data_IF_462885106974
#
_entry.id   IF_462885106974
#
_cell.length_a   1.000
_cell.length_b   1.000
_cell.length_c   1.000
_cell.angle_alpha   90.00
_cell.angle_beta   90.00
_cell.angle_gamma   90.00
#
_symmetry.space_group_name_H-M   'P 1'
#
loop_
_entity.id
_entity.type
_entity.pdbx_description
1 polymer ?
#
# COMPACT_ATOMS: atom_id res chain seq x y z
N UNK A 1 23.98 -15.95 14.08
CA UNK A 1 23.36 -14.48 13.12
C UNK A 1 24.12 -13.85 12.37
N UNK A 2 24.14 -13.79 11.19
CA UNK A 2 25.08 -13.38 10.13
C UNK A 2 25.33 -11.54 9.53
N UNK A 3 26.22 -11.13 10.59
CA UNK A 3 26.23 -9.59 10.76
C UNK A 3 25.87 -8.82 9.64
N UNK A 4 26.60 -9.02 8.01
CA UNK A 4 26.00 -8.86 7.20
C UNK A 4 24.30 -9.05 6.47
N UNK A 5 23.91 -9.79 7.40
CA UNK A 5 22.24 -10.36 6.86
C UNK A 5 21.91 -9.17 7.80
N UNK A 6 22.15 -8.82 8.96
CA UNK A 6 21.43 -7.73 10.01
C UNK A 6 21.92 -6.35 9.47
N UNK A 7 22.47 -6.11 8.82
CA UNK A 7 23.34 -4.72 7.70
C UNK A 7 22.71 -4.97 6.54
N UNK A 8 21.83 -5.66 6.11
CA UNK A 8 20.96 -5.95 4.98
C UNK A 8 19.55 -5.90 5.29
N UNK A 9 19.55 -6.16 6.53
CA UNK A 9 17.55 -6.32 7.07
C UNK A 9 17.73 -5.10 7.27
N UNK A 10 18.46 -4.02 7.89
CA UNK A 10 18.46 -2.98 8.72
C UNK A 10 17.90 -1.45 7.60
N UNK A 11 18.75 -1.96 5.91
CA UNK A 11 18.54 -0.94 5.17
C UNK A 11 17.42 -1.11 4.40
N UNK A 12 16.96 -2.73 4.12
CA UNK A 12 15.95 -3.13 3.70
C UNK A 12 14.46 -2.66 4.56
N UNK A 13 14.71 -2.30 5.92
CA UNK A 13 13.88 -1.72 7.09
C UNK A 13 13.57 -0.35 6.61
N UNK A 14 15.12 0.60 6.62
CA UNK A 14 15.02 1.95 6.18
C UNK A 14 14.32 2.10 4.89
N UNK A 15 14.90 1.78 4.07
CA UNK A 15 14.09 1.67 2.61
C UNK A 15 12.31 1.55 2.34
N UNK A 16 11.95 0.45 3.21
CA UNK A 16 10.38 0.65 3.59
C UNK A 16 9.92 1.55 3.87
N UNK A 17 10.55 1.98 5.72
CA UNK A 17 9.58 2.78 6.09
C UNK A 17 10.18 4.46 5.20
N UNK A 18 10.98 4.27 4.59
CA UNK A 18 11.04 5.66 3.48
C UNK A 18 9.85 5.76 2.55
N UNK A 19 9.93 4.82 1.79
CA UNK A 19 8.33 4.34 0.61
C UNK A 19 7.09 4.54 1.22
N UNK A 20 6.76 4.17 2.63
CA UNK A 20 6.08 3.73 3.02
C UNK A 20 5.54 5.47 3.58
N UNK A 21 6.04 6.35 4.02
CA UNK A 21 6.09 7.50 4.69
C UNK A 21 5.85 8.92 3.15
N UNK A 22 6.78 8.46 2.59
CA UNK A 22 5.81 8.79 1.38
C UNK A 22 5.02 9.02 0.72
N UNK A 23 4.31 7.84 1.00
CA UNK A 23 2.90 7.15 0.25
C UNK A 23 1.87 8.26 0.79
N UNK A 24 1.59 8.53 1.80
CA UNK A 24 0.76 9.39 2.21
C UNK A 24 0.70 10.98 1.10
N UNK A 25 2.01 11.66 1.69
CA UNK A 25 2.13 12.90 0.99
C UNK A 25 1.68 12.72 -0.57
N UNK A 26 2.19 11.41 -1.22
CA UNK A 26 1.99 11.29 -2.68
C UNK A 26 0.96 11.04 -3.33
N UNK A 27 -0.08 9.62 -2.21
CA UNK A 27 -1.86 10.13 -2.56
C UNK A 27 -2.69 11.28 -2.45
N UNK A 28 -2.50 12.14 -1.01
CA UNK A 28 -2.46 13.56 -1.56
C UNK A 28 -2.35 14.72 -2.52
N UNK A 29 -0.84 14.26 -3.27
CA UNK A 29 -1.04 15.10 -4.24
C UNK A 29 -1.75 14.50 -5.44
N UNK A 30 -1.85 13.07 -5.65
CA UNK A 30 -2.53 12.66 -6.94
C UNK A 30 -3.89 13.09 -6.66
N UNK A 31 -4.83 12.69 -4.90
CA UNK A 31 -6.11 12.85 -5.45
C UNK A 31 -6.22 14.50 -5.79
N UNK A 32 -5.61 15.48 -4.96
CA UNK A 32 -5.99 16.81 -4.79
C UNK A 32 -6.56 16.92 -3.46
N UNK A 33 -6.79 18.34 -3.04
CA UNK A 33 -7.56 18.91 -2.02
C UNK A 33 -9.16 18.86 -2.36
N UNK A 34 -9.85 18.95 -1.30
CA UNK A 34 -11.36 19.46 -1.19
C UNK A 34 -12.05 20.49 -2.51
N UNK A 35 -11.18 21.68 -2.39
CA UNK A 35 -10.91 22.87 -3.00
C UNK A 35 -10.37 22.42 -4.53
N UNK A 36 -10.00 21.47 -5.04
CA UNK A 36 -9.28 21.67 -6.31
C UNK A 36 -9.16 19.44 -6.72
N UNK A 37 -10.27 18.89 -6.52
CA UNK A 37 -10.01 17.42 -6.76
C UNK A 37 -9.47 17.57 -8.22
N UNK A 38 -8.34 16.55 -8.28
CA UNK A 38 -7.58 15.94 -9.20
C UNK A 38 -7.91 14.66 -9.74
N UNK A 39 -7.72 13.57 -9.19
CA UNK A 39 -8.16 12.24 -9.49
C UNK A 39 -8.72 11.64 -8.41
N UNK A 40 -9.44 10.85 -8.41
CA UNK A 40 -10.68 10.00 -7.96
C UNK A 40 -9.71 9.41 -7.01
N UNK A 41 -9.89 9.14 -5.51
CA UNK A 41 -9.60 8.12 -4.98
C UNK A 41 -9.80 6.84 -5.28
N UNK A 42 -10.54 6.74 -6.06
CA UNK A 42 -11.00 5.31 -6.55
C UNK A 42 -9.91 5.05 -7.65
N UNK A 43 -10.20 5.93 -8.66
CA UNK A 43 -9.00 5.85 -9.91
C UNK A 43 -7.48 5.73 -9.00
N UNK A 44 -7.12 6.25 -8.38
CA UNK A 44 -5.91 6.38 -7.40
C UNK A 44 -5.87 4.60 -6.77
N UNK A 45 -7.10 4.67 -6.37
CA UNK A 45 -6.84 3.18 -5.70
C UNK A 45 -6.63 1.93 -6.35
N UNK A 46 -7.25 2.21 -7.28
CA UNK A 46 -7.90 0.66 -8.19
C UNK A 46 -6.62 0.81 -9.28
N UNK A 47 -6.06 1.90 -9.36
CA UNK A 47 -4.44 1.79 -10.44
C UNK A 47 -3.68 1.30 -9.67
N UNK A 48 -3.46 1.29 -8.25
CA UNK A 48 -2.41 0.70 -8.21
C UNK A 48 -2.73 -0.29 -7.64
N UNK A 49 -3.71 -0.98 -7.45
CA UNK A 49 -3.95 -2.27 -7.44
C UNK A 49 -4.07 -3.39 -8.92
N UNK A 50 -4.13 -2.13 -9.61
CA UNK A 50 -4.14 -3.08 -11.11
C UNK A 50 -2.29 -3.11 -11.69
N UNK A 51 -2.12 -1.78 -11.41
CA UNK A 51 -0.45 -2.21 -11.19
C UNK A 51 0.42 -2.98 -10.32
N UNK A 52 0.22 -3.19 -8.94
CA UNK A 52 0.43 -3.89 -8.26
C UNK A 52 0.39 -5.73 -9.39
N UNK A 53 -1.12 -5.13 -9.48
CA UNK A 53 -1.59 -6.92 -9.64
C UNK A 53 -1.37 -7.05 -11.20
N UNK A 54 -1.05 -6.81 -11.94
CA UNK A 54 0.32 -7.03 -13.29
C UNK A 54 1.14 -7.19 -13.01
N UNK A 55 2.35 -6.51 -11.98
CA UNK A 55 3.48 -7.12 -11.76
C UNK A 55 3.82 -8.09 -11.01
N UNK A 56 2.78 -8.08 -10.06
CA UNK A 56 2.82 -9.49 -9.40
C UNK A 56 2.75 -10.87 -10.78
N UNK A 57 0.93 -10.63 -11.51
CA UNK A 57 1.30 -11.72 -12.35
C UNK A 57 2.24 -12.29 -13.62
N UNK A 58 2.87 -10.85 -13.62
CA UNK A 58 4.29 -10.69 -14.36
C UNK A 58 5.05 -11.96 -13.76
N UNK A 59 5.68 -11.50 -12.47
CA UNK A 59 6.39 -11.99 -11.89
C UNK A 59 5.75 -13.48 -11.40
N UNK A 60 4.54 -14.14 -11.50
CA UNK A 60 4.35 -15.19 -10.73
C UNK A 60 4.34 -15.97 -11.91
N UNK A 61 3.90 -15.87 -13.63
CA UNK A 61 4.29 -15.98 -14.78
C UNK A 61 5.74 -16.48 -14.94
N UNK A 62 6.71 -15.24 -15.08
CA UNK A 62 8.03 -15.75 -15.18
C UNK A 62 9.22 -16.83 -13.66
N UNK A 63 8.19 -16.67 -12.82
CA UNK A 63 8.64 -17.61 -11.77
C UNK A 63 8.21 -19.28 -11.98
N UNK A 64 7.15 -18.67 -13.21
CA UNK A 64 6.09 -20.38 -12.71
C UNK A 64 5.71 -20.72 -11.64
N UNK A 65 5.54 -19.74 -10.37
CA UNK A 65 5.24 -20.18 -9.05
C UNK A 65 3.80 -21.34 -9.32
N UNK A 66 3.64 -22.04 -8.35
CA UNK A 66 2.29 -22.92 -8.14
C UNK A 66 1.26 -21.99 -7.60
N UNK A 67 0.40 -22.31 -7.76
CA UNK A 67 -0.86 -21.87 -7.77
C UNK A 67 -1.29 -22.21 -6.28
N UNK A 68 -1.94 -20.98 -5.39
CA UNK A 68 -2.26 -21.49 -4.00
C UNK A 68 -3.58 -22.49 -3.34
N UNK A 69 -2.89 -22.98 -2.75
CA UNK A 69 -3.82 -24.13 -2.28
C UNK A 69 -5.36 -23.28 -2.09
N UNK A 70 -6.67 -24.16 -2.38
CA UNK A 70 -8.24 -23.90 -1.81
C UNK A 70 -8.22 -23.23 -0.45
N UNK A 71 -7.45 -23.59 0.58
CA UNK A 71 -7.67 -23.35 1.95
C UNK A 71 -7.04 -21.79 1.84
N UNK A 72 -6.25 -21.71 0.99
CA UNK A 72 -5.22 -19.96 1.74
C UNK A 72 -6.55 -18.87 0.85
N UNK A 73 -7.60 -19.37 -0.32
CA UNK A 73 -8.08 -18.74 -1.01
C UNK A 73 -8.94 -17.79 0.05
N UNK A 74 -9.77 -17.87 1.23
CA UNK A 74 -10.31 -17.59 1.62
C UNK A 74 -9.42 -16.13 2.50
N UNK A 75 -8.65 -16.63 3.16
CA UNK A 75 -7.72 -15.35 4.08
C UNK A 75 -6.66 -14.80 2.81
N UNK A 76 -6.60 -15.43 2.03
CA UNK A 76 -6.01 -14.32 1.10
C UNK A 76 -6.83 -12.97 0.05
N UNK A 77 -8.22 -13.51 0.08
CA UNK A 77 -9.25 -12.64 -0.21
C UNK A 77 -9.78 -11.57 0.52
N UNK A 78 -9.45 -12.28 2.21
CA UNK A 78 -9.83 -10.90 3.16
C UNK A 78 -8.54 -9.99 2.94
N UNK A 79 -7.51 -11.24 2.92
CA UNK A 79 -6.64 -9.48 3.34
C UNK A 79 -6.06 -8.97 1.92
N UNK A 80 -6.32 -9.19 0.81
CA UNK A 80 -6.76 -8.56 -0.28
C UNK A 80 -7.93 -7.53 -0.20
N UNK A 81 -9.37 -7.57 0.28
CA UNK A 81 -10.22 -6.71 0.43
C UNK A 81 -9.37 -5.57 1.61
N UNK A 82 -8.64 -6.01 2.90
CA UNK A 82 -8.46 -5.58 4.01
C UNK A 82 -7.57 -4.19 3.14
N UNK A 83 -6.44 -4.99 3.01
CA UNK A 83 -5.49 -4.01 2.56
C UNK A 83 -4.95 -3.15 1.05
N UNK A 84 -5.82 -3.51 -0.04
CA UNK A 84 -5.36 -2.84 -1.34
C UNK A 84 -6.70 -2.61 -1.35
N UNK A 85 -8.02 -2.71 -0.76
CA UNK A 85 -9.31 -1.81 -1.04
C UNK A 85 -9.63 -1.25 -0.56
N UNK A 86 -9.94 -2.06 0.91
CA UNK A 86 -10.66 -1.46 2.29
C UNK A 86 -9.84 0.54 2.63
N UNK A 87 -8.28 -0.16 3.09
CA UNK A 87 -7.49 0.54 3.48
C UNK A 87 -7.25 1.63 2.90
N UNK A 88 -6.62 1.74 1.51
CA UNK A 88 -6.40 2.85 0.50
C UNK A 88 -7.34 3.93 0.02
N UNK A 89 -8.66 3.34 -0.41
CA UNK A 89 -10.09 3.85 -0.60
C UNK A 89 -10.37 4.57 0.58
N UNK A 90 -10.25 4.12 2.09
CA UNK A 90 -10.54 5.14 3.49
C UNK A 90 -10.00 6.01 3.76
N UNK A 91 -8.11 5.47 3.35
CA UNK A 91 -6.73 6.29 3.01
C UNK A 91 -7.34 7.75 2.45
N UNK A 92 -7.78 7.56 1.18
CA UNK A 92 -7.67 8.25 0.16
C UNK A 92 -9.22 9.65 -0.12
N UNK A 93 -10.10 8.92 0.80
CA UNK A 93 -10.97 9.54 1.46
C UNK A 93 -10.67 10.92 2.04
N UNK A 94 -9.85 10.33 3.07
CA UNK A 94 -9.34 10.67 4.83
C UNK A 94 -8.90 12.17 4.11
N UNK A 95 -7.92 11.76 3.57
CA UNK A 95 -6.96 12.69 2.73
C UNK A 95 -7.15 13.86 1.79
N UNK A 96 -8.40 13.70 1.55
CA UNK A 96 -9.55 14.61 0.87
C UNK A 96 -9.58 15.91 2.39
N UNK A 97 -9.91 15.44 3.44
CA UNK A 97 -10.97 16.29 4.53
C UNK A 97 -9.13 16.74 5.37
N UNK A 98 -8.90 16.05 5.69
CA UNK A 98 -7.81 15.87 6.45
C UNK A 98 -6.16 16.27 5.81
N UNK A 99 -5.12 16.88 6.41
CA UNK A 99 -3.81 16.99 6.06
C UNK A 99 -2.75 15.65 6.26
N UNK A 100 -1.75 15.21 5.12
CA UNK A 100 -1.40 14.32 5.19
C UNK A 100 0.11 14.34 6.91
N UNK A 101 -0.03 15.41 7.06
CA UNK A 101 0.82 14.86 8.42
C UNK A 101 -0.16 14.50 9.84
N UNK A 102 -1.80 15.63 9.66
CA UNK A 102 -2.90 15.27 10.78
C UNK A 102 -2.79 13.24 10.37
N UNK A 103 -3.26 12.73 9.31
CA UNK A 103 -3.41 11.50 8.95
C UNK A 103 -2.50 10.39 9.06
N UNK A 104 -0.89 11.13 9.39
CA UNK A 104 0.05 10.25 9.18
C UNK A 104 0.58 10.02 10.99
N UNK A 105 0.14 11.06 11.45
CA UNK A 105 0.16 10.70 13.20
C UNK A 105 -0.81 9.94 13.68
N UNK A 106 -2.06 9.99 13.04
CA UNK A 106 -3.48 8.90 13.02
C UNK A 106 -2.18 7.01 12.81
N UNK A 107 -2.41 7.17 11.26
CA UNK A 107 -2.05 6.27 11.01
C UNK A 107 -0.67 5.56 11.90
N UNK A 108 0.35 6.32 12.65
CA UNK A 108 1.16 6.02 13.38
C UNK A 108 0.86 5.01 14.83
N UNK A 109 -0.09 5.65 15.19
CA UNK A 109 -1.08 5.46 16.48
C UNK A 109 -1.48 3.68 16.29
N UNK A 110 -2.33 3.60 15.21
CA UNK A 110 -3.03 1.98 14.83
C UNK A 110 -2.26 0.92 15.89
N UNK A 111 -1.22 0.51 15.40
CA UNK A 111 -0.42 -0.57 15.88
C UNK A 111 -0.58 -0.32 17.64
N UNK A 112 -1.01 0.63 18.22
CA UNK A 112 -0.80 0.53 19.89
C UNK A 112 -2.50 0.21 20.38
#
# INVERSE_FOLDING_TARGET
MNTRQETIGMWLGVLGVAMFAVTLPMTRLATGTQDAPQLSPWFVTLGRAALAGALSVVFLVATRSPRPAREHWKPLSLAMLGNAVGYPLLLGYALRVVDASHAAVITALLPL
#
